data_IF_714348885951
#
_entry.id   IF_714348885951
#
_cell.length_a   1.000
_cell.length_b   1.000
_cell.length_c   1.000
_cell.angle_alpha   90.00
_cell.angle_beta   90.00
_cell.angle_gamma   90.00
#
_symmetry.space_group_name_H-M   'P 1'
#
loop_
_entity.id
_entity.type
_entity.pdbx_description
1 polymer ?
#
# COMPACT_ATOMS: atom_id res chain seq x y z
N UNK A 1 -0.57 -14.36 -8.22
CA UNK A 1 -0.47 -12.96 -6.90
C UNK A 1 -1.48 -12.84 -6.35
N UNK A 2 -1.29 -12.67 -5.28
CA UNK A 2 -2.47 -12.61 -4.43
C UNK A 2 -2.12 -10.72 -4.04
N UNK A 3 -3.57 -10.37 -4.68
CA UNK A 3 -3.54 -8.67 -3.51
C UNK A 3 -4.37 -8.47 -2.62
N UNK A 4 -4.19 -7.65 -1.87
CA UNK A 4 -4.46 -7.89 -0.86
C UNK A 4 -4.60 -5.64 -0.23
N UNK A 5 -5.31 -4.88 0.85
CA UNK A 5 -4.68 -4.14 1.40
C UNK A 5 -4.03 -4.33 2.56
N UNK A 6 -3.59 -5.76 3.03
CA UNK A 6 -2.55 -5.93 4.08
C UNK A 6 -2.65 -5.97 5.40
N UNK A 7 -4.53 -4.96 5.54
CA UNK A 7 -4.84 -4.92 7.27
C UNK A 7 -5.10 -6.19 8.21
N UNK A 8 -5.63 -7.14 7.25
CA UNK A 8 -5.26 -8.49 8.12
C UNK A 8 -3.72 -9.18 8.43
N UNK A 9 -3.72 -9.29 7.43
CA UNK A 9 -1.59 -9.46 7.57
C UNK A 9 -0.83 -8.79 8.48
N UNK A 10 -1.16 -7.50 8.61
CA UNK A 10 -0.02 -7.15 9.47
C UNK A 10 -0.75 -6.83 10.66
N UNK A 11 -2.29 -7.35 11.35
CA UNK A 11 -2.82 -7.08 12.73
C UNK A 11 -2.65 -8.48 12.92
N UNK A 12 -2.45 -9.35 12.15
CA UNK A 12 -2.29 -11.30 12.60
C UNK A 12 -1.31 -12.01 12.02
N UNK A 13 -0.10 -12.03 12.43
CA UNK A 13 1.23 -12.04 11.79
C UNK A 13 0.68 -13.99 10.89
N UNK A 14 -0.19 -14.94 12.08
CA UNK A 14 -0.61 -16.00 11.38
C UNK A 14 -0.52 -16.26 10.61
N UNK A 15 -1.30 -15.10 9.46
CA UNK A 15 -1.88 -15.44 8.20
C UNK A 15 -0.52 -15.00 7.59
N UNK A 16 0.76 -14.47 7.41
CA UNK A 16 1.39 -14.28 6.49
C UNK A 16 2.21 -15.85 6.64
N UNK A 17 2.27 -16.40 8.33
CA UNK A 17 3.03 -17.87 7.92
C UNK A 17 2.21 -18.40 7.26
N UNK A 18 0.89 -18.82 7.17
CA UNK A 18 -0.28 -19.48 6.91
C UNK A 18 0.16 -19.52 5.03
N UNK A 19 0.24 -18.44 4.49
CA UNK A 19 0.32 -17.76 3.16
C UNK A 19 2.03 -18.41 2.65
N UNK A 20 3.09 -18.57 3.81
CA UNK A 20 4.28 -19.34 3.49
C UNK A 20 4.22 -20.74 2.97
N UNK A 21 3.06 -21.46 3.10
CA UNK A 21 2.54 -22.94 2.47
C UNK A 21 2.43 -22.83 0.94
N UNK A 22 2.57 -21.64 0.07
CA UNK A 22 2.63 -21.89 -1.15
C UNK A 22 3.39 -21.07 -1.92
N UNK A 23 4.31 -21.78 -2.10
CA UNK A 23 5.67 -21.80 -2.88
C UNK A 23 5.65 -21.00 -3.63
N UNK A 24 4.90 -20.70 -4.79
CA UNK A 24 4.62 -19.91 -5.95
C UNK A 24 3.75 -18.48 -5.57
N UNK A 25 3.67 -18.36 -4.61
CA UNK A 25 2.82 -17.09 -4.02
C UNK A 25 3.52 -15.88 -3.97
N UNK A 26 2.85 -15.13 -4.78
CA UNK A 26 3.77 -13.09 -4.33
C UNK A 26 2.60 -12.72 -4.14
N UNK A 27 2.51 -11.86 -3.04
CA UNK A 27 1.67 -10.59 -2.49
C UNK A 27 2.21 -9.41 -2.64
N UNK A 28 1.26 -8.65 -3.44
CA UNK A 28 1.12 -7.30 -3.70
C UNK A 28 0.36 -6.70 -2.81
N UNK A 29 0.98 -5.82 -1.84
CA UNK A 29 0.42 -5.23 -1.24
C UNK A 29 0.10 -3.71 -0.71
N UNK A 30 -1.26 -3.41 -1.92
CA UNK A 30 -2.11 -2.16 -1.83
C UNK A 30 -1.77 -1.20 -0.71
N UNK A 31 -1.12 0.04 -0.68
CA UNK A 31 -0.75 1.09 0.42
C UNK A 31 -1.78 1.90 -0.66
N UNK A 32 -2.44 2.32 0.38
CA UNK A 32 -3.15 3.62 0.33
C UNK A 32 -2.52 4.57 0.98
N UNK A 33 -1.98 6.00 0.27
CA UNK A 33 -0.83 6.90 0.35
C UNK A 33 0.25 6.86 0.68
N UNK A 34 1.23 7.62 0.83
CA UNK A 34 2.33 7.58 1.84
C UNK A 34 2.50 8.16 3.15
N UNK A 35 1.41 8.88 3.42
CA UNK A 35 1.12 8.38 5.07
C UNK A 35 0.24 8.05 6.06
N UNK A 36 0.00 8.40 6.83
CA UNK A 36 -1.22 7.66 8.09
C UNK A 36 -2.69 9.17 7.23
N UNK A 37 -1.92 10.03 7.53
CA UNK A 37 -3.14 11.66 6.85
C UNK A 37 -3.90 10.69 5.31
N UNK A 38 -2.47 11.25 4.40
CA UNK A 38 -3.07 10.39 3.54
C UNK A 38 -4.07 9.22 3.45
N UNK A 39 -3.65 7.94 4.02
CA UNK A 39 -4.44 6.88 3.81
C UNK A 39 -5.95 7.76 4.64
N UNK A 40 -5.92 8.05 5.78
CA UNK A 40 -6.93 8.25 6.54
C UNK A 40 -8.39 9.18 5.47
N UNK A 41 -7.59 10.46 5.07
CA UNK A 41 -8.04 11.45 3.54
C UNK A 41 -8.51 10.04 2.62
N UNK A 42 -7.83 9.44 2.13
CA UNK A 42 -8.63 8.92 0.55
C UNK A 42 -9.51 7.95 1.21
N UNK A 43 -8.88 7.12 2.29
CA UNK A 43 -10.01 5.94 2.84
C UNK A 43 -11.07 5.92 3.53
N UNK A 44 -10.95 6.89 4.18
CA UNK A 44 -12.04 7.34 6.09
C UNK A 44 -12.04 6.80 6.52
N UNK A 45 -10.52 5.57 6.71
CA UNK A 45 -10.58 4.83 7.74
C UNK A 45 -9.15 5.33 9.43
N UNK A 46 -9.57 5.37 9.75
CA UNK A 46 -8.42 5.77 11.11
C UNK A 46 -7.32 5.54 10.39
N UNK A 47 -6.10 6.75 10.65
CA UNK A 47 -4.88 6.92 10.07
C UNK A 47 -4.25 5.59 10.66
N UNK A 48 -4.14 5.15 11.91
CA UNK A 48 -3.55 4.19 12.40
C UNK A 48 -3.58 2.47 11.65
N UNK A 49 -4.14 2.62 10.97
CA UNK A 49 -4.86 1.35 10.25
C UNK A 49 -3.96 1.01 9.11
N UNK A 50 -2.99 2.53 8.32
CA UNK A 50 -1.68 2.81 7.70
C UNK A 50 -0.90 2.13 7.98
N UNK A 51 -0.42 1.61 9.06
CA UNK A 51 0.74 1.53 9.77
C UNK A 51 0.34 -0.51 9.70
N UNK A 52 -0.14 -0.66 9.70
CA UNK A 52 -1.09 -2.23 9.50
C UNK A 52 -0.34 -2.58 8.12
N UNK A 53 -0.54 -1.78 7.05
CA UNK A 53 -0.29 -2.31 5.72
C UNK A 53 1.21 -2.31 5.68
N UNK A 54 1.99 -1.11 5.88
CA UNK A 54 3.66 -1.55 6.45
C UNK A 54 4.16 -2.66 7.21
N UNK A 55 2.95 -3.11 8.60
CA UNK A 55 3.39 -4.02 9.28
C UNK A 55 2.81 -5.91 8.41
N UNK A 56 2.09 -5.75 7.41
CA UNK A 56 1.57 -6.66 6.78
C UNK A 56 3.46 -7.11 5.92
N UNK A 57 3.77 -5.72 5.03
CA UNK A 57 5.22 -6.78 4.51
C UNK A 57 6.30 -6.75 5.27
N UNK A 58 6.56 -6.35 6.46
CA UNK A 58 7.13 -6.84 7.46
C UNK A 58 7.12 -8.82 8.07
N UNK A 59 5.71 -8.71 8.24
CA UNK A 59 5.06 -10.13 8.75
C UNK A 59 5.36 -10.85 7.91
N UNK A 60 5.21 -10.46 6.12
CA UNK A 60 5.44 -11.55 5.13
C UNK A 60 6.80 -11.98 4.73
N UNK A 61 7.70 -11.02 4.89
CA UNK A 61 9.05 -11.20 4.96
C UNK A 61 9.94 -11.94 5.53
N UNK A 62 9.13 -11.42 7.59
CA UNK A 62 9.65 -12.74 8.00
C UNK A 62 9.18 -13.82 7.96
N UNK A 63 8.12 -13.99 7.28
CA UNK A 63 7.29 -15.45 7.12
C UNK A 63 7.67 -15.97 5.54
N UNK A 64 9.25 -15.48 4.78
CA UNK A 64 9.88 -15.67 3.94
C UNK A 64 8.74 -15.64 2.75
N UNK A 65 7.67 -14.97 2.86
CA UNK A 65 6.40 -14.80 1.30
C UNK A 65 6.91 -14.03 0.80
N UNK A 66 7.24 -13.69 -0.69
CA UNK A 66 7.23 -12.68 -1.64
C UNK A 66 6.57 -11.97 -1.61
N UNK A 67 6.79 -10.56 -1.66
CA UNK A 67 5.71 -9.55 -1.38
C UNK A 67 6.57 -8.04 -2.16
N UNK A 68 5.49 -7.18 -2.39
CA UNK A 68 5.87 -6.27 -2.76
C UNK A 68 4.86 -4.99 -2.23
N UNK A 69 5.35 -3.82 -2.03
CA UNK A 69 4.35 -2.26 -1.83
C UNK A 69 3.98 -1.88 -3.59
N UNK A 70 2.59 -2.29 -3.29
CA UNK A 70 2.23 -0.86 -4.56
C UNK A 70 1.42 0.06 -3.53
N UNK A 71 1.70 1.50 -4.26
CA UNK A 71 1.69 2.78 -3.41
C UNK A 71 0.45 3.37 -4.12
N UNK A 72 -0.60 3.46 -3.59
CA UNK A 72 -1.16 4.89 -4.29
C UNK A 72 -0.63 6.29 -3.94
N UNK A 73 0.06 6.69 -5.05
CA UNK A 73 0.95 7.70 -4.97
C UNK A 73 0.54 8.63 -5.37
N UNK A 74 -1.01 8.64 -6.26
CA UNK A 74 -1.47 9.84 -6.53
C UNK A 74 -2.22 10.92 -6.12
N UNK A 75 -1.89 11.09 -4.39
CA UNK A 75 -2.66 11.40 -3.51
C UNK A 75 -1.32 12.21 -2.52
N UNK A 76 -0.15 12.24 -2.91
CA UNK A 76 0.79 11.71 -1.27
C UNK A 76 1.79 13.31 -2.25
N UNK A 77 2.63 13.68 -1.37
CA UNK A 77 3.88 14.95 -1.53
C UNK A 77 4.66 13.37 -2.34
N UNK A 78 5.38 14.06 -3.12
CA UNK A 78 6.90 13.22 -3.88
C UNK A 78 7.79 12.92 -2.30
N UNK A 79 8.03 13.94 -1.29
CA UNK A 79 8.70 13.52 -0.30
C UNK A 79 8.41 12.78 0.82
N UNK A 80 6.67 12.86 1.21
CA UNK A 80 5.94 11.88 1.33
C UNK A 80 6.44 10.65 1.06
N UNK A 81 6.67 10.11 -0.38
CA UNK A 81 6.64 8.79 -0.89
C UNK A 81 7.98 8.06 -0.71
N UNK A 82 8.89 9.02 -0.89
CA UNK A 82 10.50 8.87 -0.47
C UNK A 82 10.32 8.97 0.73
N UNK A 83 9.84 9.29 1.92
CA UNK A 83 9.78 8.62 3.26
C UNK A 83 9.13 7.43 3.66
N UNK A 84 8.40 7.25 2.68
CA UNK A 84 7.84 6.18 2.53
C UNK A 84 8.60 4.61 2.30
N UNK A 85 9.49 4.86 1.06
CA UNK A 85 10.52 4.38 0.39
C UNK A 85 11.36 3.84 1.53
N UNK A 86 12.35 5.03 2.01
CA UNK A 86 13.04 5.25 2.58
C UNK A 86 12.87 3.88 4.17
N UNK A 87 11.54 4.41 4.74
CA UNK A 87 11.14 2.89 5.94
C UNK A 87 10.77 1.34 5.04
N UNK A 88 10.27 1.73 4.18
CA UNK A 88 10.03 -0.04 3.60
C UNK A 88 11.74 -0.27 3.16
N UNK A 89 12.88 0.24 2.79
CA UNK A 89 14.34 -0.32 3.07
C UNK A 89 14.66 -0.20 4.77
N UNK A 90 14.22 -0.07 5.48
CA UNK A 90 14.63 -0.50 6.98
C UNK A 90 13.80 -1.52 7.82
N UNK A 91 13.07 -2.29 6.71
CA UNK A 91 12.72 -3.66 6.78
C UNK A 91 13.20 -4.39 6.15
N UNK A 92 13.72 -4.58 4.50
CA UNK A 92 14.62 -5.46 3.73
C UNK A 92 15.01 -4.36 2.86
N UNK A 93 15.73 -4.24 2.10
CA UNK A 93 16.17 -3.89 1.15
C UNK A 93 15.74 -4.19 -0.49
N UNK A 94 15.18 -5.40 -0.38
CA UNK A 94 14.09 -6.17 -1.33
C UNK A 94 13.16 -5.17 -1.88
N UNK A 95 12.35 -5.25 -0.55
CA UNK A 95 11.09 -4.68 -0.16
C UNK A 95 11.08 -3.17 -0.81
N UNK A 96 11.93 -2.24 -0.14
CA UNK A 96 12.37 -1.05 -0.93
C UNK A 96 12.73 -1.00 -2.33
N UNK A 97 13.16 -1.45 -2.53
CA UNK A 97 13.67 -1.87 -4.81
C UNK A 97 12.01 -2.29 -5.00
N UNK A 98 11.68 -2.86 -4.49
CA UNK A 98 9.92 -3.48 -5.19
C UNK A 98 9.11 -2.92 -5.09
N UNK A 99 9.20 -1.39 -4.81
CA UNK A 99 8.23 -0.41 -4.66
C UNK A 99 7.38 0.11 -6.04
N UNK A 100 6.15 -0.11 -6.22
CA UNK A 100 5.65 -0.10 -7.34
C UNK A 100 4.47 1.42 -7.03
N UNK A 101 4.92 2.31 -7.81
CA UNK A 101 3.73 3.16 -7.99
C UNK A 101 2.62 2.44 -8.94
N UNK A 102 1.46 3.26 -7.79
CA UNK A 102 -0.03 3.07 -8.84
C UNK A 102 -0.35 4.39 -8.72
N UNK A 103 -0.75 4.73 -9.98
CA UNK A 103 -1.30 6.28 -10.13
C UNK A 103 -2.92 5.93 -10.71
N UNK A 104 -4.06 6.80 -9.86
CA UNK A 104 -5.32 6.33 -9.75
C UNK A 104 -5.87 7.02 -11.69
N UNK A 105 -6.44 6.23 -11.95
CA UNK A 105 -7.13 6.48 -13.36
C UNK A 105 -8.54 6.90 -13.28
N UNK A 106 -8.65 7.87 -14.16
CA UNK A 106 -9.74 9.13 -14.15
C UNK A 106 -11.12 8.67 -14.87
N UNK A 107 -11.39 7.30 -14.90
CA UNK A 107 -13.01 7.41 -15.36
C UNK A 107 -14.05 8.22 -14.46
N UNK A 108 -15.10 8.24 -15.63
CA UNK A 108 -16.32 9.10 -15.51
C UNK A 108 -16.50 8.92 -13.79
N UNK A 109 -16.90 7.81 -13.23
CA UNK A 109 -17.93 7.25 -12.12
C UNK A 109 -16.67 8.09 -10.81
N UNK A 110 -14.89 7.80 -11.07
CA UNK A 110 -14.07 8.20 -10.45
C UNK A 110 -13.62 9.62 -10.10
N UNK A 111 -14.30 10.49 -10.93
CA UNK A 111 -13.85 11.73 -10.80
C UNK A 111 -15.06 12.50 -10.17
N UNK A 112 -16.63 11.41 -10.18
CA UNK A 112 -17.56 11.15 -9.59
C UNK A 112 -17.29 11.43 -7.91
N UNK A 113 -16.88 10.37 -7.25
CA UNK A 113 -16.68 9.64 -6.29
C UNK A 113 -15.42 10.72 -5.56
N UNK A 114 -14.09 11.55 -6.15
CA UNK A 114 -13.32 12.35 -5.62
C UNK A 114 -13.80 13.59 -5.38
N UNK A 115 -14.39 13.84 -6.58
CA UNK A 115 -15.31 15.33 -6.22
C UNK A 115 -16.23 15.17 -4.97
N UNK A 116 -17.40 14.19 -4.81
CA UNK A 116 -17.79 14.13 -3.64
C UNK A 116 -17.19 14.16 -2.25
N UNK A 117 -16.02 13.31 -2.22
CA UNK A 117 -15.19 13.14 -0.93
C UNK A 117 -14.33 14.77 -1.04
N UNK A 118 -14.06 15.52 -2.07
CA UNK A 118 -13.08 16.48 -2.20
C UNK A 118 -11.77 16.20 -2.03
N UNK A 119 -11.05 15.10 -2.65
CA UNK A 119 -10.51 14.22 -2.90
C UNK A 119 -9.67 14.76 -4.32
N UNK A 120 -8.54 15.63 -4.45
CA UNK A 120 -7.67 15.64 -5.64
C UNK A 120 -6.56 15.23 -5.79
N UNK A 121 -6.47 14.57 -6.66
CA UNK A 121 -5.41 13.88 -6.91
C UNK A 121 -4.35 14.43 -7.69
N UNK A 122 -2.89 14.90 -7.30
CA UNK A 122 -1.56 15.69 -7.45
C UNK A 122 -0.99 15.22 -8.98
N UNK A 123 -1.13 13.72 -9.50
CA UNK A 123 -1.30 12.97 -10.46
C UNK A 123 -2.16 12.04 -10.82
N UNK A 124 -2.78 11.95 -12.29
CA UNK A 124 -3.85 10.83 -12.86
C UNK A 124 -3.67 10.47 -13.82
N UNK A 125 -3.76 9.11 -14.70
CA UNK A 125 -3.84 9.04 -15.53
C UNK A 125 -5.48 8.85 -16.13
N UNK A 126 -5.49 9.31 -17.40
CA UNK A 126 -6.83 9.25 -18.71
C UNK A 126 -6.77 7.81 -18.64
N UNK A 127 -8.24 7.19 -18.87
CA UNK A 127 -8.60 5.74 -18.92
C UNK A 127 -8.37 5.66 -20.90
#
# INVERSE_FOLDING_TARGET
ILETNGLLLGKHESYAEQLSNFPFLHVRVSIKGCTGEDFERITGAPEKYFYLQIKALENLFLAGVSAHPAVMVSFSSEEDCIRLKEKLYSIDESIGDSFEEEIVIMYPHVKEILAMRKLYPRISLKP
#
